data_IF_258936323877
#
_entry.id   IF_258936323877
#
_cell.length_a   1.000
_cell.length_b   1.000
_cell.length_c   1.000
_cell.angle_alpha   90.00
_cell.angle_beta   90.00
_cell.angle_gamma   90.00
#
_symmetry.space_group_name_H-M   'P 1'
#
loop_
_entity.id
_entity.type
_entity.pdbx_description
1 polymer ?
#
# COMPACT_ATOMS: atom_id res chain seq x y z
N UNK A 1 11.95 -10.85 -14.30
CA UNK A 1 11.24 -11.36 -13.11
C UNK A 1 12.26 -11.32 -12.13
N UNK A 2 11.57 -11.00 -11.21
CA UNK A 2 12.08 -10.90 -9.49
C UNK A 2 11.85 -12.17 -8.55
N UNK A 3 12.48 -13.20 -7.70
CA UNK A 3 12.36 -13.49 -6.90
C UNK A 3 11.59 -13.04 -5.32
N UNK A 4 10.77 -13.57 -4.96
CA UNK A 4 9.87 -13.16 -4.14
C UNK A 4 9.39 -14.58 -2.81
N UNK A 5 9.79 -14.10 -1.28
CA UNK A 5 9.51 -15.13 -0.69
C UNK A 5 7.68 -15.66 -0.40
N UNK A 6 6.98 -14.29 -1.13
CA UNK A 6 5.29 -14.23 -0.78
C UNK A 6 4.65 -15.51 -1.93
N UNK A 7 5.62 -15.89 -3.03
CA UNK A 7 4.83 -16.39 -4.09
C UNK A 7 5.57 -17.81 -4.01
N UNK A 8 4.50 -18.76 -4.06
CA UNK A 8 4.46 -19.97 -3.79
C UNK A 8 3.48 -20.87 -5.11
N UNK A 9 4.22 -21.96 -5.16
CA UNK A 9 3.59 -23.21 -6.44
C UNK A 9 2.58 -23.95 -6.13
N UNK A 10 2.31 -23.53 -4.96
CA UNK A 10 1.16 -24.62 -4.02
C UNK A 10 -0.52 -24.36 -4.49
N UNK A 11 -0.43 -23.08 -4.63
CA UNK A 11 -1.68 -22.35 -5.67
C UNK A 11 -1.14 -21.75 -7.10
N UNK A 12 -1.75 -21.93 -8.24
CA UNK A 12 -1.38 -21.44 -9.32
C UNK A 12 0.39 -22.07 -9.71
N UNK A 13 0.70 -20.78 -10.80
CA UNK A 13 2.01 -21.21 -11.49
C UNK A 13 2.98 -20.98 -10.46
N UNK A 14 3.14 -19.75 -9.60
CA UNK A 14 4.22 -19.80 -9.20
C UNK A 14 4.98 -18.24 -9.45
N UNK A 15 4.08 -17.71 -10.86
CA UNK A 15 4.04 -16.33 -11.51
C UNK A 15 3.16 -15.56 -11.11
N UNK A 16 3.39 -14.36 -10.82
CA UNK A 16 2.28 -13.44 -9.94
C UNK A 16 2.84 -12.00 -10.41
N UNK A 17 1.69 -11.24 -10.57
CA UNK A 17 2.02 -9.62 -10.88
C UNK A 17 2.29 -9.08 -10.26
N UNK A 18 3.43 -8.16 -9.75
CA UNK A 18 3.23 -6.91 -8.95
C UNK A 18 2.97 -5.24 -9.55
N UNK A 19 2.25 -5.29 -8.21
CA UNK A 19 1.67 -3.65 -8.57
C UNK A 19 2.30 -2.92 -7.59
N UNK A 20 3.18 -2.21 -7.54
CA UNK A 20 3.78 -1.43 -6.75
C UNK A 20 3.26 -0.30 -6.06
N UNK A 21 2.36 0.34 -6.60
CA UNK A 21 1.42 1.16 -5.99
C UNK A 21 0.40 0.68 -4.91
N UNK A 22 0.10 -0.58 -5.04
CA UNK A 22 -1.14 -0.94 -4.93
C UNK A 22 -0.98 -2.19 -3.60
N UNK A 23 0.17 -2.41 -2.85
CA UNK A 23 0.29 -2.85 -2.25
C UNK A 23 1.46 -2.92 -1.52
N UNK A 24 2.04 -3.23 0.16
CA UNK A 24 3.18 -2.83 0.58
C UNK A 24 4.46 -3.91 -0.06
N UNK A 25 3.99 -5.08 0.49
CA UNK A 25 5.30 -6.54 -0.35
C UNK A 25 5.54 -6.01 -2.02
N UNK A 26 4.60 -5.85 -3.30
CA UNK A 26 4.87 -5.34 -4.31
C UNK A 26 5.85 -4.39 -3.99
N UNK A 27 5.91 -3.38 -3.44
CA UNK A 27 6.04 -2.17 -3.14
C UNK A 27 7.61 -1.85 -2.79
N UNK A 28 7.56 -2.93 -1.50
CA UNK A 28 9.29 -3.26 -1.24
C UNK A 28 9.81 -3.75 -2.42
N UNK A 29 9.07 -5.10 -2.68
CA UNK A 29 10.45 -5.89 -3.73
C UNK A 29 10.48 -4.88 -4.67
N UNK A 30 9.56 -4.00 -5.36
CA UNK A 30 10.15 -3.30 -6.29
C UNK A 30 10.94 -2.11 -6.36
N UNK A 31 10.66 -1.50 -4.96
CA UNK A 31 11.60 -0.54 -4.69
C UNK A 31 12.70 -0.98 -4.48
N UNK A 32 12.92 -2.64 -3.82
CA UNK A 32 14.87 -3.17 -3.67
C UNK A 32 15.59 -3.37 -5.16
N UNK A 33 14.58 -3.37 -5.99
CA UNK A 33 14.69 -3.82 -7.04
C UNK A 33 15.20 -2.33 -8.36
N UNK A 34 14.96 -1.63 -7.79
CA UNK A 34 14.82 -0.15 -8.53
C UNK A 34 14.25 0.41 -9.39
N UNK A 35 12.92 -0.25 -9.20
CA UNK A 35 11.73 -0.19 -10.36
C UNK A 35 10.41 0.80 -9.02
N UNK A 36 10.55 1.87 -9.87
CA UNK A 36 9.38 3.10 -8.89
C UNK A 36 7.93 2.51 -8.86
N UNK A 37 7.13 2.78 -7.67
CA UNK A 37 6.03 2.98 -7.71
C UNK A 37 5.54 4.12 -8.77
N UNK A 38 5.04 4.05 -9.79
CA UNK A 38 3.51 5.17 -10.64
C UNK A 38 2.32 5.28 -9.81
N UNK A 39 1.84 6.85 -9.81
CA UNK A 39 0.82 6.78 -9.27
C UNK A 39 -0.50 6.28 -10.47
N UNK A 40 -0.81 5.38 -10.28
CA UNK A 40 -2.06 4.93 -10.87
C UNK A 40 -3.47 5.33 -10.95
N UNK A 41 -3.66 5.81 -9.86
CA UNK A 41 -5.04 5.98 -8.49
C UNK A 41 -5.14 7.05 -8.29
N UNK A 42 -6.29 8.15 -8.50
CA UNK A 42 -6.06 9.36 -7.80
C UNK A 42 -6.73 9.37 -6.65
N UNK A 43 -6.89 10.52 -5.87
CA UNK A 43 -7.63 10.71 -4.49
C UNK A 43 -8.77 10.00 -4.50
N UNK A 44 -9.60 10.21 -5.43
CA UNK A 44 -11.43 10.03 -6.40
C UNK A 44 -11.37 8.45 -6.70
N UNK A 45 -10.18 7.41 -6.53
CA UNK A 45 -10.09 6.25 -6.97
C UNK A 45 -10.69 6.40 -8.97
N UNK A 46 -10.15 7.30 -9.57
CA UNK A 46 -9.59 7.03 -10.39
C UNK A 46 -8.38 7.03 -11.51
N UNK A 47 -8.30 6.29 -12.32
CA UNK A 47 -7.50 6.07 -12.82
C UNK A 47 -6.61 7.40 -13.39
N UNK A 48 -5.65 7.58 -13.30
CA UNK A 48 -4.61 8.93 -13.52
C UNK A 48 -3.93 9.10 -15.67
N UNK A 49 -3.69 9.47 -15.34
CA UNK A 49 -2.87 9.84 -16.96
C UNK A 49 -1.71 8.61 -16.91
N UNK A 50 -1.27 8.42 -16.44
CA UNK A 50 -0.45 7.30 -16.55
C UNK A 50 -0.71 6.36 -17.08
N UNK A 51 -2.51 6.31 -17.03
CA UNK A 51 -3.07 4.54 -17.22
C UNK A 51 -3.79 4.83 -18.54
N UNK A 52 -2.90 5.17 -19.58
CA UNK A 52 -3.76 6.36 -20.78
C UNK A 52 -5.26 5.57 -21.22
N UNK A 53 -5.34 4.09 -21.39
CA UNK A 53 -6.57 3.20 -21.54
C UNK A 53 -7.23 2.96 -20.85
N UNK A 54 -7.49 3.57 -19.61
CA UNK A 54 -8.18 4.03 -18.71
C UNK A 54 -8.65 5.36 -17.99
N UNK A 55 -7.88 6.22 -18.40
CA UNK A 55 -7.56 7.16 -17.39
C UNK A 55 -9.32 7.92 -17.06
N UNK A 56 -9.25 8.79 -16.23
CA UNK A 56 -10.81 8.99 -15.50
C UNK A 56 -11.80 8.30 -15.31
N UNK A 57 -11.43 6.62 -15.66
CA UNK A 57 -12.49 5.48 -15.06
C UNK A 57 -12.03 5.16 -13.24
N UNK A 58 -13.35 5.07 -12.69
CA UNK A 58 -13.38 4.76 -11.25
C UNK A 58 -12.86 3.67 -11.55
N UNK A 59 -11.96 2.72 -10.14
CA UNK A 59 -11.30 1.75 -10.63
C UNK A 59 -12.33 0.14 -10.53
N UNK A 60 -13.15 0.76 -9.51
CA UNK A 60 -14.35 -0.29 -8.90
C UNK A 60 -15.49 -0.19 -10.66
N UNK A 61 -15.31 0.61 -11.14
CA UNK A 61 -15.91 0.36 -12.72
C UNK A 61 -15.24 -0.15 -13.65
N UNK A 62 -13.81 -0.52 -13.85
CA UNK A 62 -12.68 -0.66 -14.46
C UNK A 62 -13.18 -2.40 -15.19
N UNK A 63 -13.25 -3.06 -14.74
CA UNK A 63 -13.51 -4.66 -14.53
C UNK A 63 -13.63 -5.29 -15.92
N UNK A 64 -15.14 -4.38 -16.16
CA UNK A 64 -15.67 -4.98 -16.70
C UNK A 64 -15.45 -4.32 -18.73
N UNK A 65 -14.68 -3.17 -18.41
CA UNK A 65 -14.27 -2.78 -19.53
C UNK A 65 -12.64 -3.18 -19.78
N UNK A 66 -12.05 -3.86 -18.69
CA UNK A 66 -10.75 -4.22 -18.64
C UNK A 66 -10.82 -6.00 -19.57
N UNK A 67 -11.71 -6.77 -19.45
CA UNK A 67 -12.15 -7.67 -19.85
C UNK A 67 -12.68 -7.82 -20.91
N UNK A 68 -13.30 -6.24 -21.51
CA UNK A 68 -13.87 -6.31 -22.80
C UNK A 68 -12.72 -5.96 -23.90
N UNK A 69 -11.82 -5.05 -23.12
CA UNK A 69 -10.32 -5.06 -23.81
C UNK A 69 -9.44 -5.85 -23.94
N UNK A 70 -9.45 -7.18 -23.13
CA UNK A 70 -8.78 -8.43 -23.16
C UNK A 70 -9.60 -9.30 -24.18
N UNK A 71 -10.45 -9.23 -24.29
CA UNK A 71 -11.55 -10.04 -25.17
C UNK A 71 -11.45 -9.16 -26.76
N UNK A 72 -11.38 -8.36 -27.11
CA UNK A 72 -11.06 -7.77 -28.42
C UNK A 72 -9.61 -7.69 -28.94
N UNK A 73 -8.82 -8.00 -28.11
CA UNK A 73 -7.44 -8.52 -28.36
C UNK A 73 -6.92 -9.68 -28.19
N UNK A 74 -8.03 -10.68 -28.49
CA UNK A 74 -7.81 -11.97 -28.03
C UNK A 74 -7.19 -12.96 -27.04
N UNK A 75 -6.89 -11.69 -25.85
CA UNK A 75 -5.61 -11.89 -24.67
C UNK A 75 -6.70 -12.31 -23.75
N UNK A 76 -7.82 -12.75 -23.51
CA UNK A 76 -8.60 -13.23 -22.89
C UNK A 76 -8.69 -14.45 -22.62
N UNK A 77 -8.32 -15.47 -21.76
CA UNK A 77 -8.16 -17.16 -21.71
C UNK A 77 -9.50 -17.62 -20.79
N UNK A 78 -9.59 -16.94 -19.50
CA UNK A 78 -11.05 -17.63 -18.90
C UNK A 78 -11.52 -16.00 -18.26
N UNK A 79 -12.47 -15.95 -17.86
CA UNK A 79 -13.58 -15.07 -16.97
C UNK A 79 -14.25 -15.53 -16.22
N UNK A 80 -14.33 -15.39 -14.80
CA UNK A 80 -15.12 -15.88 -13.39
C UNK A 80 -15.41 -15.12 -12.49
N UNK A 81 -16.24 -15.20 -11.57
CA UNK A 81 -16.53 -14.48 -10.68
C UNK A 81 -16.04 -15.04 -9.34
N UNK A 82 -15.06 -14.65 -8.33
CA UNK A 82 -15.56 -14.89 -6.96
C UNK A 82 -15.38 -14.35 -5.48
N UNK A 83 -16.04 -14.87 -4.80
CA UNK A 83 -16.43 -14.03 -3.20
C UNK A 83 -15.63 -14.40 -2.34
N UNK A 84 -14.89 -13.60 -1.89
CA UNK A 84 -14.01 -13.02 -1.00
C UNK A 84 -14.32 -12.24 -0.30
N UNK A 85 -13.91 -12.35 1.26
CA UNK A 85 -13.27 -10.96 2.00
C UNK A 85 -13.12 -9.93 1.53
N UNK A 86 -13.39 -8.97 1.36
CA UNK A 86 -12.93 -7.63 1.12
C UNK A 86 -12.92 -6.13 2.40
N UNK A 87 -11.52 -5.61 2.51
CA UNK A 87 -11.43 -4.37 3.58
C UNK A 87 -12.37 -3.40 3.21
N UNK A 88 -13.23 -3.07 4.00
CA UNK A 88 -14.14 -2.32 4.06
C UNK A 88 -13.95 -1.02 5.18
N UNK A 89 -13.85 0.18 5.17
CA UNK A 89 -14.01 1.43 5.96
C UNK A 89 -14.86 1.14 7.22
N UNK A 90 -14.40 0.97 8.32
CA UNK A 90 -15.18 1.11 9.58
C UNK A 90 -16.20 2.04 9.76
N UNK A 91 -16.10 3.28 9.05
CA UNK A 91 -16.72 4.23 9.24
C UNK A 91 -17.48 4.40 8.20
N UNK A 92 -17.13 4.96 6.85
CA UNK A 92 -18.22 5.17 5.80
C UNK A 92 -18.62 3.34 5.22
N UNK A 93 -18.10 2.30 5.53
CA UNK A 93 -18.65 1.20 5.03
C UNK A 93 -18.52 0.82 3.61
N UNK A 94 -17.09 1.82 3.23
CA UNK A 94 -16.97 1.61 1.65
C UNK A 94 -15.66 1.08 1.37
N UNK A 95 -15.15 0.36 0.51
CA UNK A 95 -14.53 -0.72 0.25
C UNK A 95 -13.52 0.02 0.41
N UNK A 96 -11.98 -0.12 0.60
CA UNK A 96 -10.61 0.22 0.76
C UNK A 96 -10.00 0.16 -0.44
N UNK A 97 -9.00 1.46 -0.88
CA UNK A 97 -7.81 0.97 -2.11
C UNK A 97 -6.43 1.39 -1.71
N UNK A 98 -5.65 0.19 -1.76
CA UNK A 98 -4.47 0.49 -1.55
C UNK A 98 -3.56 1.26 -2.82
N UNK A 99 -3.08 2.25 -2.44
CA UNK A 99 -2.59 2.99 -2.99
C UNK A 99 -1.24 3.94 -2.78
N UNK A 100 -0.14 3.80 -3.63
CA UNK A 100 0.70 4.91 -3.16
C UNK A 100 0.53 6.63 -3.47
N UNK A 101 0.74 6.76 -2.28
CA UNK A 101 0.49 8.63 -1.81
C UNK A 101 1.80 9.29 -1.76
N UNK A 102 2.11 10.53 -2.29
CA UNK A 102 3.29 10.76 -1.85
C UNK A 102 2.69 11.38 -0.59
N UNK A 103 4.07 11.26 0.35
CA UNK A 103 3.85 11.94 1.99
C UNK A 103 5.51 11.96 2.31
N UNK A 104 5.17 12.89 3.16
CA UNK A 104 6.97 13.79 4.41
C UNK A 104 6.46 12.66 5.59
N UNK A 105 8.23 12.03 5.40
CA UNK A 105 8.78 11.16 6.59
C UNK A 105 9.95 11.96 7.42
N UNK A 106 9.78 11.48 8.50
CA UNK A 106 10.47 11.84 9.29
C UNK A 106 11.07 10.57 10.01
N UNK A 107 12.58 10.41 9.37
CA UNK A 107 13.84 9.13 9.98
C UNK A 107 13.57 9.18 11.53
N UNK A 108 13.29 8.40 12.23
CA UNK A 108 13.23 8.48 13.48
C UNK A 108 14.92 8.27 14.10
N UNK A 109 15.47 7.34 13.09
CA UNK A 109 17.13 7.26 13.22
C UNK A 109 18.14 7.92 13.15
N UNK A 110 17.85 9.12 12.03
CA UNK A 110 18.67 9.98 11.42
C UNK A 110 18.75 11.04 12.95
N UNK A 111 20.57 11.63 12.80
CA UNK A 111 20.43 11.97 14.03
C UNK A 111 20.38 11.32 15.50
N UNK A 112 19.89 10.47 15.45
CA UNK A 112 19.41 9.79 16.96
C UNK A 112 18.32 10.37 17.18
N UNK A 113 17.59 10.92 16.34
CA UNK A 113 16.19 11.44 16.96
C UNK A 113 15.34 10.65 18.16
N UNK A 114 15.13 9.61 17.61
CA UNK A 114 14.35 8.38 18.72
C UNK A 114 15.30 8.57 20.23
N UNK A 115 16.41 8.59 20.14
CA UNK A 115 17.33 8.48 21.29
C UNK A 115 16.86 9.82 22.19
N UNK A 116 16.82 10.64 21.52
CA UNK A 116 16.86 12.25 22.15
C UNK A 116 15.47 12.46 22.45
N UNK A 117 14.89 11.92 21.62
CA UNK A 117 13.15 12.13 22.28
C UNK A 117 13.10 11.24 23.84
N UNK A 118 13.64 10.33 23.57
CA UNK A 118 13.30 9.47 24.75
C UNK A 118 14.17 9.53 25.64
N UNK A 119 15.29 10.50 25.86
CA UNK A 119 16.10 11.00 26.68
C UNK A 119 14.97 12.51 27.33
N UNK A 120 14.43 12.87 26.44
CA UNK A 120 14.10 14.21 26.79
C UNK A 120 12.27 13.52 27.37
N UNK A 121 11.94 12.84 27.61
CA UNK A 121 10.64 12.55 27.60
C UNK A 121 11.12 12.01 29.30
N UNK A 122 12.30 11.53 29.21
CA UNK A 122 12.60 10.75 30.80
C UNK A 122 13.25 12.02 31.75
N UNK A 123 13.10 12.95 30.93
CA UNK A 123 13.74 14.54 31.69
C UNK A 123 12.40 14.90 32.14
N UNK A 124 11.64 14.99 31.73
CA UNK A 124 10.12 15.59 31.43
C UNK A 124 9.30 15.19 32.82
N UNK A 125 8.63 15.98 33.53
CA UNK A 125 8.04 15.85 34.64
C UNK A 125 6.09 15.97 34.03
N UNK A 126 5.53 14.52 33.68
CA UNK A 126 4.29 14.53 33.69
C UNK A 126 2.85 14.59 34.53
N UNK A 127 2.42 15.21 34.32
CA UNK A 127 1.09 15.24 34.99
C UNK A 127 -0.43 14.92 34.30
N UNK A 128 -0.90 13.68 34.09
CA UNK A 128 -0.87 12.33 35.16
C UNK A 128 0.60 12.21 34.83
N UNK A 129 0.95 11.28 35.66
CA UNK A 129 2.35 10.05 35.34
C UNK A 129 2.13 9.43 34.27
N UNK A 130 0.83 8.57 33.83
CA UNK A 130 0.89 7.68 33.15
C UNK A 130 1.40 8.33 31.49
N UNK A 131 1.06 9.15 31.66
CA UNK A 131 0.65 10.04 30.41
C UNK A 131 2.72 9.82 29.66
N UNK A 132 3.59 9.69 30.58
CA UNK A 132 4.87 9.62 30.16
C UNK A 132 4.78 8.05 29.91
N UNK A 133 4.64 7.04 30.35
CA UNK A 133 4.70 5.67 29.76
C UNK A 133 3.89 5.54 28.19
N UNK A 134 3.10 5.95 28.53
CA UNK A 134 2.11 6.14 26.53
C UNK A 134 2.95 6.67 25.71
N UNK A 135 3.44 8.56 26.14
CA UNK A 135 4.43 8.97 25.15
C UNK A 135 5.75 8.27 24.57
N UNK A 136 6.31 7.38 26.16
CA UNK A 136 7.42 6.71 25.73
C UNK A 136 7.31 5.07 24.49
N UNK A 137 6.09 4.54 25.33
CA UNK A 137 6.25 3.19 24.01
C UNK A 137 5.75 3.88 23.05
N UNK A 138 5.05 5.01 22.43
CA UNK A 138 4.47 5.41 20.92
C UNK A 138 6.21 5.54 20.41
N UNK A 139 6.76 6.42 20.90
CA UNK A 139 8.18 6.71 20.67
C UNK A 139 8.97 5.43 20.09
N UNK A 140 9.07 4.12 20.88
CA UNK A 140 9.84 2.84 20.97
C UNK A 140 9.64 2.70 19.66
N UNK A 141 8.07 2.15 19.71
CA UNK A 141 7.24 1.80 18.76
C UNK A 141 6.81 2.07 17.42
N UNK A 142 7.23 3.39 17.21
CA UNK A 142 7.21 4.23 15.68
C UNK A 142 8.31 3.48 14.57
N UNK A 143 7.77 3.35 13.97
CA UNK A 143 8.77 2.36 12.55
C UNK A 143 9.63 3.70 11.64
N UNK A 144 10.77 3.73 11.50
CA UNK A 144 11.61 4.50 10.58
C UNK A 144 11.21 5.07 9.65
#
# INVERSE_FOLDING_TARGET
MLEARFVTTEQGTGIVHCAPSHGPDDFNLCLNNGIKAIETVDGDGKYTNNVKLFEGIHIFKANPIVIEKLREQKNLLFNGELVHSYPHSWRSKAPLVHRATPQWFISMESHKLRDKALKAIDETTFYPSKGKERLKSMIETRPD
#
